data_IF_948672575956
#
_entry.id   IF_948672575956
#
_cell.length_a   1.000
_cell.length_b   1.000
_cell.length_c   1.000
_cell.angle_alpha   90.00
_cell.angle_beta   90.00
_cell.angle_gamma   90.00
#
_symmetry.space_group_name_H-M   'P 1'
#
loop_
_entity.id
_entity.type
_entity.pdbx_description
1 polymer ?
#
# COMPACT_ATOMS: atom_id res chain seq x y z
N UNK A 1 55.25 -6.03 39.73
CA UNK A 1 53.99 -4.99 39.80
C UNK A 1 52.71 -6.12 38.34
N UNK A 2 52.10 -6.80 39.42
CA UNK A 2 50.82 -7.70 39.00
C UNK A 2 49.20 -6.78 38.80
N UNK A 3 49.46 -6.89 37.26
CA UNK A 3 47.84 -6.52 37.09
C UNK A 3 47.05 -7.84 37.50
N UNK A 4 45.82 -7.17 38.23
CA UNK A 4 45.04 -8.18 38.20
C UNK A 4 44.17 -8.55 37.03
N UNK A 5 44.24 -9.96 36.54
CA UNK A 5 43.53 -10.61 35.35
C UNK A 5 42.13 -10.46 35.20
N UNK A 6 41.28 -10.42 36.36
CA UNK A 6 40.23 -9.95 36.17
C UNK A 6 39.60 -8.65 35.46
N UNK A 7 40.32 -7.65 35.06
CA UNK A 7 39.86 -6.46 34.37
C UNK A 7 40.33 -6.80 32.57
N UNK A 8 40.96 -8.08 32.35
CA UNK A 8 41.03 -8.59 30.95
C UNK A 8 39.36 -8.91 30.21
N UNK A 9 39.06 -10.44 31.57
CA UNK A 9 37.81 -11.00 31.74
C UNK A 9 36.51 -9.68 31.36
N UNK A 10 36.39 -9.11 32.22
CA UNK A 10 35.22 -7.86 32.11
C UNK A 10 35.23 -7.37 30.59
N UNK A 11 36.39 -6.66 30.31
CA UNK A 11 36.14 -6.10 28.53
C UNK A 11 36.07 -6.88 27.79
N UNK A 12 36.77 -8.06 27.88
CA UNK A 12 35.85 -8.99 26.42
C UNK A 12 34.22 -9.33 26.83
N UNK A 13 33.50 -9.49 27.90
CA UNK A 13 32.47 -9.51 28.44
C UNK A 13 31.62 -8.75 27.80
N UNK A 14 31.92 -7.34 28.21
CA UNK A 14 31.33 -6.24 27.61
C UNK A 14 31.53 -6.26 25.90
N UNK A 15 32.72 -6.61 25.47
CA UNK A 15 32.56 -6.10 24.14
C UNK A 15 31.76 -7.63 22.95
N UNK A 16 31.81 -8.63 24.16
CA UNK A 16 31.22 -9.80 23.20
C UNK A 16 29.49 -9.61 23.66
N UNK A 17 28.82 -8.77 24.48
CA UNK A 17 27.62 -7.95 24.72
C UNK A 17 27.39 -7.21 23.74
N UNK A 18 28.15 -6.07 23.43
CA UNK A 18 28.77 -5.03 22.61
C UNK A 18 27.68 -5.57 21.16
N UNK A 19 29.00 -6.63 20.89
CA UNK A 19 29.07 -7.27 19.43
C UNK A 19 27.49 -8.24 18.86
N UNK A 20 26.92 -8.94 20.03
CA UNK A 20 25.25 -8.86 20.14
C UNK A 20 24.40 -8.59 19.99
N UNK A 21 24.25 -7.15 20.38
CA UNK A 21 23.65 -6.25 20.95
C UNK A 21 23.24 -5.45 19.17
N UNK A 22 24.54 -5.12 18.09
CA UNK A 22 24.61 -4.70 17.31
C UNK A 22 24.06 -5.02 16.24
N UNK A 23 24.34 -6.65 15.60
CA UNK A 23 23.67 -7.79 14.90
C UNK A 23 22.10 -7.77 15.10
N UNK A 24 21.22 -7.44 16.05
CA UNK A 24 20.64 -8.20 15.97
C UNK A 24 19.14 -7.02 15.09
N UNK A 25 19.60 -6.21 15.26
CA UNK A 25 18.88 -4.92 14.28
C UNK A 25 19.09 -5.61 12.92
N UNK A 26 20.07 -5.82 12.29
CA UNK A 26 20.09 -5.73 10.91
C UNK A 26 19.11 -6.92 10.56
N UNK A 27 19.00 -8.18 11.19
CA UNK A 27 18.49 -9.06 10.57
C UNK A 27 17.04 -8.80 10.14
N UNK A 28 15.71 -8.42 11.05
CA UNK A 28 14.70 -7.59 10.41
C UNK A 28 14.37 -6.92 9.40
N UNK A 29 15.25 -5.85 9.36
CA UNK A 29 15.53 -5.21 8.15
C UNK A 29 16.03 -5.76 6.72
N UNK A 30 16.61 -6.95 7.39
CA UNK A 30 16.87 -7.74 5.98
C UNK A 30 16.23 -8.82 5.38
N UNK A 31 15.06 -9.42 6.38
CA UNK A 31 13.93 -10.38 6.50
C UNK A 31 12.69 -9.24 5.78
N UNK A 32 12.78 -7.97 5.87
CA UNK A 32 12.06 -7.12 5.43
C UNK A 32 12.25 -6.89 3.95
N UNK A 33 13.35 -6.92 3.94
CA UNK A 33 14.26 -6.73 2.11
C UNK A 33 13.96 -8.09 1.54
N UNK A 34 14.39 -9.06 1.75
CA UNK A 34 14.47 -10.49 0.96
C UNK A 34 12.59 -10.86 0.67
N UNK A 35 11.90 -11.23 2.05
CA UNK A 35 10.66 -11.43 2.06
C UNK A 35 10.16 -10.75 1.23
N UNK A 36 9.73 -9.14 0.61
CA UNK A 36 8.76 -8.39 0.41
C UNK A 36 8.97 -8.16 -1.09
N UNK A 37 9.32 -8.50 -1.93
CA UNK A 37 9.79 -8.24 -3.40
C UNK A 37 8.05 -8.81 -3.91
N UNK A 38 7.33 -9.42 -3.66
CA UNK A 38 5.93 -10.07 -3.56
C UNK A 38 4.73 -9.35 -2.79
N UNK A 39 4.94 -8.60 -1.73
CA UNK A 39 4.00 -8.28 -0.74
C UNK A 39 3.73 -6.76 -0.62
N UNK A 40 4.33 -5.60 -1.34
CA UNK A 40 4.47 -4.59 -1.40
C UNK A 40 3.22 -3.73 -2.00
N UNK A 41 2.23 -3.01 -1.86
CA UNK A 41 1.01 -2.46 -2.30
C UNK A 41 1.36 -1.33 -1.88
N UNK A 42 1.05 -0.17 -2.68
CA UNK A 42 1.42 1.27 -2.79
C UNK A 42 0.01 2.18 -2.95
N UNK A 43 -0.69 2.71 -2.62
CA UNK A 43 -2.12 3.08 -2.08
C UNK A 43 -2.71 3.90 -1.28
N UNK A 44 -3.70 3.79 -1.17
CA UNK A 44 -4.13 5.08 0.45
C UNK A 44 -5.28 4.02 1.09
N UNK A 45 -5.47 4.50 2.07
CA UNK A 45 -6.31 3.74 2.95
C UNK A 45 -7.15 5.10 3.36
N UNK A 46 -8.79 4.52 2.27
CA UNK A 46 -9.73 5.80 2.93
C UNK A 46 -10.86 5.70 4.04
N UNK A 47 -11.20 5.93 4.86
CA UNK A 47 -11.89 5.75 5.78
C UNK A 47 -13.09 6.22 5.47
N UNK A 48 -14.35 5.84 5.66
CA UNK A 48 -15.46 6.10 5.10
C UNK A 48 -16.75 6.71 6.82
N UNK A 49 -15.71 7.02 7.80
CA UNK A 49 -16.32 8.11 8.72
C UNK A 49 -16.64 9.56 7.93
N UNK A 50 -17.53 9.95 8.50
CA UNK A 50 -18.02 11.99 8.39
C UNK A 50 -18.58 12.01 7.16
N UNK A 51 -17.69 12.56 6.22
CA UNK A 51 -17.21 13.09 4.89
C UNK A 51 -16.47 12.10 3.76
N UNK A 52 -16.20 10.92 4.64
CA UNK A 52 -14.72 10.43 4.18
C UNK A 52 -13.48 11.01 4.04
N UNK A 53 -12.54 10.20 4.97
CA UNK A 53 -10.60 11.04 5.04
C UNK A 53 -9.92 9.86 4.36
N UNK A 54 -8.92 10.33 3.68
CA UNK A 54 -7.42 9.42 3.21
C UNK A 54 -6.84 9.76 4.74
N UNK A 55 -6.00 8.08 5.54
CA UNK A 55 -5.00 8.20 6.06
C UNK A 55 -4.36 9.12 5.80
N UNK A 56 -3.05 9.90 6.40
CA UNK A 56 -2.19 10.97 6.41
C UNK A 56 -0.81 10.81 6.98
N UNK A 57 -0.39 10.49 6.60
CA UNK A 57 1.45 10.58 7.92
C UNK A 57 2.20 11.37 7.79
N UNK A 58 2.23 12.46 8.59
CA UNK A 58 2.92 13.33 8.51
C UNK A 58 4.54 13.43 8.83
N UNK A 59 5.72 14.20 7.85
CA UNK A 59 7.24 14.09 8.20
C UNK A 59 7.48 14.48 9.94
N UNK A 60 6.26 15.17 10.08
CA UNK A 60 6.39 15.79 11.61
C UNK A 60 6.18 14.68 13.05
N UNK A 61 5.57 13.28 12.51
CA UNK A 61 5.29 12.44 13.63
C UNK A 61 3.51 12.50 13.56
N UNK A 62 2.55 13.15 12.80
CA UNK A 62 1.69 13.12 13.12
C UNK A 62 0.89 12.04 12.37
N UNK A 63 -0.30 11.69 12.90
CA UNK A 63 -1.58 10.67 12.22
C UNK A 63 -2.97 11.66 12.11
N UNK A 64 -3.37 11.68 10.97
CA UNK A 64 -5.00 12.37 10.75
C UNK A 64 -5.53 11.63 9.26
N UNK A 65 -6.26 12.16 9.08
CA UNK A 65 -6.80 12.02 7.79
C UNK A 65 -7.78 13.27 7.20
N UNK A 66 -7.27 13.30 6.15
CA UNK A 66 -7.95 14.29 4.66
C UNK A 66 -9.00 14.04 3.97
N UNK A 67 -9.82 14.53 3.63
CA UNK A 67 -10.85 14.78 2.75
C UNK A 67 -10.33 14.28 1.62
N UNK A 68 -9.17 15.44 0.91
CA UNK A 68 -9.05 14.96 -0.45
C UNK A 68 -7.31 14.23 -0.18
N UNK A 69 -7.35 13.59 -1.56
CA UNK A 69 -5.94 12.97 -1.31
C UNK A 69 -4.91 14.11 -1.47
N UNK A 70 -3.91 13.59 -0.96
CA UNK A 70 -2.44 14.37 -0.56
C UNK A 70 -1.49 13.59 -0.94
N UNK A 71 -0.14 13.77 -1.04
CA UNK A 71 0.95 13.07 -1.38
C UNK A 71 1.31 12.46 0.19
N UNK A 72 0.89 13.45 1.33
CA UNK A 72 1.13 12.52 2.80
C UNK A 72 -0.09 11.24 2.87
N UNK A 73 -1.11 11.13 2.05
CA UNK A 73 -2.17 10.18 2.18
C UNK A 73 -1.49 8.92 1.34
N UNK A 74 -0.30 8.72 0.51
CA UNK A 74 0.51 7.53 -0.03
C UNK A 74 0.61 6.89 0.48
N UNK A 75 0.40 5.51 0.69
CA UNK A 75 0.82 4.84 2.04
C UNK A 75 1.67 3.28 1.19
N UNK A 76 2.56 2.67 2.10
CA UNK A 76 3.22 1.74 1.53
C UNK A 76 2.58 0.74 2.62
N UNK A 77 1.71 -0.13 2.41
CA UNK A 77 1.44 -1.33 3.00
C UNK A 77 2.31 -3.10 2.86
N UNK A 78 2.92 -2.93 3.41
CA UNK A 78 3.60 -4.03 3.18
C UNK A 78 3.13 -5.50 4.69
N UNK A 79 3.23 -7.10 3.75
CA UNK A 79 3.09 -7.96 4.57
C UNK A 79 4.72 -7.83 5.27
N UNK A 80 4.05 -8.27 6.35
CA UNK A 80 5.14 -8.85 7.74
C UNK A 80 5.05 -10.35 7.92
N UNK A 81 3.81 -10.57 8.41
CA UNK A 81 3.66 -12.13 8.22
C UNK A 81 1.61 -12.50 7.81
N UNK A 82 0.97 -13.41 7.93
CA UNK A 82 0.07 -13.74 7.56
C UNK A 82 -0.82 -12.96 8.57
N UNK A 83 -1.45 -12.29 7.74
CA UNK A 83 -2.41 -11.02 8.12
C UNK A 83 -2.12 -10.08 8.69
N UNK A 84 -1.01 -9.90 9.36
CA UNK A 84 0.12 -8.70 9.70
C UNK A 84 0.69 -7.66 8.20
N UNK A 85 0.31 -6.56 8.69
CA UNK A 85 0.92 -5.44 7.88
C UNK A 85 1.49 -4.30 8.38
N UNK A 86 2.60 -3.93 7.95
CA UNK A 86 3.05 -2.86 8.26
C UNK A 86 3.01 -1.46 7.28
N UNK A 87 2.48 -0.26 7.73
CA UNK A 87 1.81 1.10 6.78
C UNK A 87 2.89 1.69 6.93
N UNK A 88 3.22 2.42 6.05
CA UNK A 88 4.92 3.06 6.05
C UNK A 88 3.73 4.42 4.78
N UNK A 89 4.25 5.89 4.86
CA UNK A 89 3.98 7.10 4.31
C UNK A 89 4.83 6.88 3.35
N UNK A 90 4.84 6.65 2.22
CA UNK A 90 5.47 7.05 0.96
C UNK A 90 6.02 7.90 0.85
N UNK A 91 5.84 9.47 1.04
CA UNK A 91 6.59 10.78 1.67
C UNK A 91 7.26 10.89 2.15
N UNK A 92 6.60 11.02 3.61
CA UNK A 92 7.43 11.10 4.98
C UNK A 92 8.59 9.83 5.36
N UNK A 93 8.38 9.10 4.87
CA UNK A 93 9.14 7.50 4.88
C UNK A 93 9.05 6.69 6.31
N UNK A 94 8.07 7.42 7.18
CA UNK A 94 7.92 7.31 8.57
C UNK A 94 6.81 6.22 8.55
N UNK A 95 6.89 4.93 9.41
CA UNK A 95 5.76 3.78 9.79
C UNK A 95 4.50 4.49 10.86
N UNK A 96 3.36 4.00 10.33
CA UNK A 96 2.43 4.56 11.02
C UNK A 96 2.51 3.17 12.72
N UNK A 97 2.16 4.00 13.61
CA UNK A 97 2.60 2.91 15.25
C UNK A 97 1.52 3.15 15.83
N UNK A 98 1.07 3.05 16.82
CA UNK A 98 0.18 2.99 17.87
C UNK A 98 0.98 2.59 19.17
N UNK A 99 0.68 3.47 20.24
CA UNK A 99 1.87 3.40 21.08
C UNK A 99 0.70 2.91 22.31
N UNK A 100 1.45 1.92 23.62
CA UNK A 100 0.76 1.83 24.87
C UNK A 100 -0.08 2.24 25.65
N UNK A 101 -0.42 3.07 24.96
CA UNK A 101 -1.80 4.71 25.74
C UNK A 101 -3.02 4.53 24.56
N UNK A 102 -2.32 3.89 23.12
CA UNK A 102 -3.39 3.73 22.18
C UNK A 102 -3.78 4.59 21.37
N UNK A 103 -2.72 5.92 21.33
CA UNK A 103 -2.10 7.30 20.32
C UNK A 103 -1.77 6.33 18.55
N UNK A 104 -2.17 6.71 17.63
CA UNK A 104 -1.45 6.70 16.83
C UNK A 104 -0.92 8.02 16.55
N UNK A 105 0.67 7.61 15.97
CA UNK A 105 1.65 8.68 15.67
C UNK A 105 2.37 7.72 14.59
N UNK A 106 3.73 8.43 13.71
CA UNK A 106 4.50 8.26 12.86
C UNK A 106 6.01 8.24 13.72
N UNK A 107 6.74 6.90 13.50
CA UNK A 107 8.20 6.97 13.96
C UNK A 107 9.30 6.54 12.30
N UNK A 108 9.89 6.51 12.53
CA UNK A 108 10.88 6.80 11.85
C UNK A 108 11.56 5.01 11.62
N UNK A 109 12.10 4.45 12.74
CA UNK A 109 12.24 3.22 12.46
C UNK A 109 11.19 2.16 12.82
N UNK A 110 11.41 0.88 12.40
CA UNK A 110 10.24 -0.14 11.85
C UNK A 110 10.37 -0.85 13.69
N UNK A 111 9.34 -0.57 14.48
CA UNK A 111 9.02 -1.45 15.75
C UNK A 111 7.76 -2.08 15.75
N UNK A 112 7.62 -2.93 16.98
CA UNK A 112 6.68 -4.15 17.23
C UNK A 112 5.31 -2.76 17.29
N UNK A 113 5.44 -1.82 17.33
CA UNK A 113 3.98 -0.80 17.67
C UNK A 113 3.46 -0.53 16.69
N UNK A 114 4.48 -1.01 15.26
CA UNK A 114 3.82 -0.14 13.87
C UNK A 114 3.22 -2.11 13.09
N UNK A 115 3.08 -2.97 13.74
CA UNK A 115 2.34 -4.55 13.41
C UNK A 115 0.99 -4.25 13.85
N UNK A 116 0.44 -4.55 12.93
CA UNK A 116 -1.13 -4.09 12.42
C UNK A 116 -1.70 -5.46 11.93
N UNK A 117 -2.38 -5.77 12.65
CA UNK A 117 -3.35 -7.46 12.18
C UNK A 117 -4.19 -6.66 11.08
N UNK A 118 -4.70 -7.09 9.90
CA UNK A 118 -5.56 -6.68 8.65
C UNK A 118 -6.65 -7.36 8.80
N UNK A 119 -7.47 -7.08 8.84
CA UNK A 119 -8.95 -7.97 8.94
C UNK A 119 -10.17 -7.95 7.54
N UNK A 120 -10.64 -8.61 6.57
CA UNK A 120 -11.32 -7.94 6.01
C UNK A 120 -12.76 -8.12 6.70
N UNK A 121 -13.30 -6.97 7.20
CA UNK A 121 -14.88 -6.98 7.47
C UNK A 121 -16.05 -7.22 6.44
N UNK A 122 -17.01 -7.86 7.10
CA UNK A 122 -18.39 -8.66 5.93
C UNK A 122 -18.78 -7.48 4.63
N UNK A 123 -18.29 -5.67 5.43
CA UNK A 123 -18.64 -4.76 4.90
C UNK A 123 -17.78 -4.24 3.51
N UNK A 124 -16.61 -5.12 3.21
CA UNK A 124 -15.86 -5.47 2.01
C UNK A 124 -14.95 -3.70 2.53
N UNK A 125 -14.53 -3.44 3.73
CA UNK A 125 -13.65 -2.82 4.32
C UNK A 125 -12.85 -3.82 5.30
N UNK A 126 -11.50 -3.11 5.33
CA UNK A 126 -10.43 -3.45 6.45
C UNK A 126 -10.66 -3.06 7.30
N UNK A 127 -10.22 -3.76 8.46
CA UNK A 127 -9.78 -3.20 9.95
C UNK A 127 -8.06 -3.26 10.14
N UNK A 128 -7.49 -2.43 10.64
CA UNK A 128 -6.28 -2.54 11.38
C UNK A 128 -6.32 -2.52 12.80
N UNK A 129 -6.09 -3.77 13.61
CA UNK A 129 -5.69 -3.62 15.38
C UNK A 129 -4.32 -3.96 15.51
N UNK A 130 -3.78 -3.51 16.25
CA UNK A 130 -2.37 -3.44 17.16
C UNK A 130 -1.87 -4.87 17.20
N UNK A 131 -1.06 -5.26 16.80
CA UNK A 131 -0.66 -6.38 17.09
C UNK A 131 0.09 -6.69 18.54
N UNK A 132 0.84 -5.53 19.03
CA UNK A 132 1.06 -5.38 20.34
C UNK A 132 0.41 -4.73 21.64
N UNK A 133 -0.72 -4.02 21.19
CA UNK A 133 -1.06 -3.32 22.27
C UNK A 133 -2.79 -3.67 21.92
N UNK A 134 -3.30 -4.74 23.23
CA UNK A 134 -4.75 -4.62 23.72
C UNK A 134 -4.94 -4.60 24.69
N UNK A 135 -6.18 -4.33 25.29
CA UNK A 135 -7.05 -4.57 26.73
C UNK A 135 -6.91 -5.37 27.26
N UNK A 136 -5.67 -5.70 28.48
CA UNK A 136 -5.42 -7.26 28.55
C UNK A 136 -6.70 -7.56 29.56
N UNK A 137 -7.34 -7.06 30.30
CA UNK A 137 -8.43 -7.76 31.71
C UNK A 137 -9.55 -7.82 30.28
N UNK A 138 -10.04 -7.82 29.18
CA UNK A 138 -11.09 -7.40 28.21
C UNK A 138 -10.51 -8.08 27.28
N UNK A 139 -9.48 -8.68 26.96
CA UNK A 139 -9.36 -8.93 25.56
C UNK A 139 -9.42 -7.98 24.53
N UNK A 140 -9.37 -6.85 24.54
CA UNK A 140 -10.21 -6.12 23.72
C UNK A 140 -8.83 -5.37 22.62
N UNK A 141 -9.02 -6.00 21.34
CA UNK A 141 -8.27 -5.24 20.13
C UNK A 141 -8.71 -3.53 20.26
N UNK A 142 -7.44 -3.10 19.78
CA UNK A 142 -7.50 -1.77 20.23
C UNK A 142 -7.20 -1.16 18.28
N UNK A 143 -8.09 -0.57 17.35
CA UNK A 143 -7.71 0.00 15.96
C UNK A 143 -7.18 1.26 15.58
N UNK A 144 -6.46 1.09 14.93
CA UNK A 144 -6.78 2.45 13.73
C UNK A 144 -7.71 2.91 13.45
N UNK A 145 -7.89 4.19 14.21
CA UNK A 145 -9.34 5.09 13.88
C UNK A 145 -9.27 6.60 13.61
N UNK A 146 -10.02 7.27 12.45
CA UNK A 146 -10.30 8.08 12.35
C UNK A 146 -12.16 8.61 12.89
N UNK A 147 -12.31 9.88 13.25
CA UNK A 147 -13.41 10.64 13.85
C UNK A 147 -14.15 11.08 12.75
N UNK A 148 -15.42 12.02 12.71
CA UNK A 148 -16.08 12.10 12.13
C UNK A 148 -14.69 13.63 11.41
N UNK A 149 -14.08 14.62 12.13
CA UNK A 149 -13.75 15.24 11.95
C UNK A 149 -12.28 15.06 11.08
N UNK A 150 -12.01 13.89 11.12
CA UNK A 150 -10.63 13.62 10.10
C UNK A 150 -9.16 13.57 11.22
N UNK A 151 -9.95 13.27 12.23
CA UNK A 151 -8.35 13.19 13.36
C UNK A 151 -8.46 11.96 14.04
N UNK A 152 -7.23 11.64 14.37
CA UNK A 152 -7.08 10.35 14.78
C UNK A 152 -8.37 9.69 16.22
N UNK A 153 -8.31 8.88 16.62
CA UNK A 153 -9.63 8.62 17.51
C UNK A 153 -7.85 7.46 18.10
N UNK A 154 -8.20 7.44 19.33
CA UNK A 154 -7.26 6.85 20.73
C UNK A 154 -7.59 5.42 20.02
N UNK A 155 -7.13 4.32 20.22
CA UNK A 155 -7.36 2.97 19.71
C UNK A 155 -8.05 2.52 21.29
N UNK A 156 -7.42 3.06 22.41
CA UNK A 156 -7.87 2.08 23.57
C UNK A 156 -9.55 2.62 23.81
N UNK A 157 -9.39 3.64 23.30
CA UNK A 157 -11.11 4.63 23.42
C UNK A 157 -12.19 3.05 23.61
N UNK A 158 -12.91 2.86 24.27
CA UNK A 158 -14.45 2.41 24.41
C UNK A 158 -15.03 2.46 22.87
N UNK A 159 -15.32 3.82 22.21
CA UNK A 159 -15.69 3.72 21.27
C UNK A 159 -15.35 3.47 19.66
N UNK A 160 -14.16 2.59 20.17
CA UNK A 160 -13.53 2.42 18.83
C UNK A 160 -13.29 0.69 18.44
N UNK A 161 -14.28 0.52 18.25
CA UNK A 161 -14.99 -1.39 17.63
C UNK A 161 -14.54 -1.86 16.46
N UNK A 162 -14.22 -2.83 15.84
CA UNK A 162 -14.40 -3.39 14.63
C UNK A 162 -15.42 -2.78 13.69
N UNK A 163 -16.84 -3.33 14.54
CA UNK A 163 -17.95 -3.02 14.34
C UNK A 163 -18.28 -1.16 13.74
N UNK A 164 -17.54 -0.89 13.76
CA UNK A 164 -17.38 1.00 13.56
C UNK A 164 -17.08 1.60 12.20
N UNK A 165 -17.59 2.38 12.18
CA UNK A 165 -17.31 3.09 10.46
C UNK A 165 -15.88 3.48 10.56
N UNK A 166 -15.58 4.09 12.10
CA UNK A 166 -14.40 5.25 12.27
C UNK A 166 -13.20 3.81 11.95
N UNK A 167 -12.80 2.80 12.25
CA UNK A 167 -12.49 1.60 11.81
C UNK A 167 -12.11 0.84 10.74
N UNK A 168 -13.09 1.25 10.06
CA UNK A 168 -13.09 0.81 8.51
C UNK A 168 -12.54 1.42 7.42
N UNK A 169 -11.44 0.85 7.41
CA UNK A 169 -10.36 1.52 5.65
C UNK A 169 -10.83 0.56 4.48
N UNK A 170 -10.94 0.91 3.39
CA UNK A 170 -10.71 1.15 2.11
C UNK A 170 -9.78 1.00 1.37
N UNK A 171 -8.74 0.10 1.09
CA UNK A 171 -7.81 0.26 0.16
C UNK A 171 -7.91 0.38 -0.73
N UNK A 172 -7.48 1.36 -1.90
CA UNK A 172 -7.36 2.10 -2.64
C UNK A 172 -5.93 1.86 -3.47
N UNK A 173 -5.73 0.81 -3.65
CA UNK A 173 -3.90 0.44 -4.58
C UNK A 173 -4.15 1.02 -6.06
N UNK A 174 -3.12 1.66 -6.52
CA UNK A 174 -2.37 1.90 -7.61
C UNK A 174 -1.88 0.78 -8.73
N UNK A 175 -2.79 -0.17 -9.13
CA UNK A 175 -1.93 -1.20 -9.92
C UNK A 175 -1.38 -0.45 -10.45
N UNK A 176 -0.83 0.03 -11.09
CA UNK A 176 0.00 1.03 -12.26
C UNK A 176 1.93 0.50 -11.93
N UNK A 177 2.16 0.24 -10.67
CA UNK A 177 3.32 -0.02 -10.34
C UNK A 177 3.82 -1.56 -10.56
N UNK A 178 2.68 -2.78 -10.07
CA UNK A 178 2.93 -3.70 -10.64
C UNK A 178 2.59 -3.92 -12.86
N UNK A 179 2.61 -3.35 -13.12
CA UNK A 179 2.12 -2.88 -15.26
C UNK A 179 3.51 -3.14 -15.93
N UNK A 180 4.60 -2.22 -15.41
CA UNK A 180 6.32 -1.58 -15.52
C UNK A 180 6.70 -2.92 -15.75
N UNK A 181 6.34 -4.23 -15.08
CA UNK A 181 7.63 -5.80 -14.86
C UNK A 181 6.65 -6.82 -14.93
N UNK A 182 5.99 -6.73 -15.40
CA UNK A 182 4.95 -8.09 -16.33
C UNK A 182 4.47 -7.91 -16.97
N UNK A 183 5.34 -7.98 -18.49
CA UNK A 183 4.81 -8.86 -19.80
C UNK A 183 5.89 -8.11 -20.74
N UNK A 184 7.04 -8.48 -20.78
CA UNK A 184 8.11 -9.01 -21.65
C UNK A 184 7.80 -10.44 -22.19
N UNK A 185 6.98 -10.47 -22.96
CA UNK A 185 6.60 -11.82 -24.02
C UNK A 185 7.61 -11.88 -24.50
N UNK A 186 8.86 -13.13 -24.29
CA UNK A 186 9.75 -13.22 -24.85
C UNK A 186 9.64 -13.68 -26.57
N UNK A 187 9.93 -12.58 -27.36
CA UNK A 187 9.48 -12.83 -28.62
C UNK A 187 10.77 -13.66 -29.33
N UNK A 188 10.92 -14.97 -29.42
CA UNK A 188 11.88 -15.62 -29.94
C UNK A 188 11.42 -16.96 -30.55
N UNK A 189 11.40 -16.10 -31.91
CA UNK A 189 11.30 -17.55 -33.31
C UNK A 189 11.91 -17.00 -34.29
N UNK A 190 12.98 -16.42 -34.77
CA UNK A 190 13.87 -16.52 -35.67
C UNK A 190 13.43 -18.34 -36.47
N UNK A 191 13.00 -18.37 -37.16
CA UNK A 191 13.62 -19.07 -38.74
C UNK A 191 13.42 -18.22 -39.57
N UNK A 192 14.84 -17.79 -40.66
CA UNK A 192 14.71 -17.70 -41.77
C UNK A 192 14.18 -18.43 -42.70
N UNK A 193 14.09 -17.81 -43.96
CA UNK A 193 14.15 -17.81 -45.28
C UNK A 193 13.63 -17.18 -46.08
N UNK A 194 14.86 -16.89 -46.80
CA UNK A 194 14.75 -15.61 -47.97
C UNK A 194 13.81 -16.17 -49.15
N UNK A 195 13.12 -15.08 -50.07
CA UNK A 195 13.76 -13.68 -50.61
C UNK A 195 13.20 -13.05 -51.56
N UNK A 196 13.23 -12.04 -52.23
CA UNK A 196 13.16 -10.57 -52.35
C UNK A 196 12.17 -9.92 -52.96
N UNK A 197 11.89 -8.85 -52.83
CA UNK A 197 11.37 -7.21 -53.04
C UNK A 197 10.85 -7.06 -54.47
N UNK A 198 9.74 -6.53 -54.66
CA UNK A 198 9.62 -5.83 -56.08
C UNK A 198 9.03 -4.19 -54.95
N UNK A 199 9.61 -3.16 -55.73
CA UNK A 199 9.85 -1.68 -55.78
C UNK A 199 8.31 -1.13 -56.07
N UNK A 200 7.98 0.00 -55.68
CA UNK A 200 6.80 0.73 -55.95
C UNK A 200 6.51 0.90 -57.99
N UNK A 201 5.13 1.80 -58.18
CA UNK A 201 5.48 2.47 -59.26
C UNK A 201 4.21 3.95 -58.93
N UNK A 202 5.25 4.70 -59.71
CA UNK A 202 4.74 6.13 -59.87
C UNK A 202 3.71 6.82 -60.32
N UNK A 203 2.73 7.78 -60.14
CA UNK A 203 1.87 7.86 -60.79
C UNK A 203 1.46 8.83 -62.45
N UNK A 204 0.91 8.79 -63.42
CA UNK A 204 0.71 9.62 -63.86
C UNK A 204 -0.94 9.94 -64.07
N UNK A 205 -1.37 11.04 -65.38
CA UNK A 205 -2.46 12.18 -64.83
C UNK A 205 -3.71 11.62 -65.21
N UNK A 206 -4.86 13.01 -65.04
CA UNK A 206 -5.90 12.82 -65.01
C UNK A 206 -7.03 13.30 -66.69
N UNK A 207 -8.18 12.62 -65.88
CA UNK A 207 -9.60 13.67 -66.23
C UNK A 207 -10.04 12.29 -67.53
N UNK A 208 -11.62 11.85 -67.80
CA UNK A 208 -12.78 12.50 -67.55
C UNK A 208 -14.07 11.80 -67.42
N UNK A 209 -15.29 12.58 -66.74
CA UNK A 209 -16.54 12.56 -65.72
C UNK A 209 -17.30 11.21 -66.58
N UNK A 210 -18.45 10.90 -65.39
CA UNK A 210 -19.91 10.80 -66.09
C UNK A 210 -20.38 10.38 -64.84
N UNK A 211 -21.83 10.63 -64.51
CA UNK A 211 -22.97 10.07 -63.32
C UNK A 211 -22.91 8.90 -62.96
N UNK A 212 -23.77 7.71 -61.93
CA UNK A 212 -24.64 8.46 -61.21
C UNK A 212 -24.87 7.50 -60.13
N UNK A 213 -25.40 7.82 -58.58
CA UNK A 213 -26.06 6.50 -58.12
C UNK A 213 -25.58 6.64 -56.56
N UNK A 214 -27.09 7.75 -55.90
CA UNK A 214 -27.03 7.71 -54.49
C UNK A 214 -26.99 6.16 -53.72
N UNK A 215 -26.80 5.99 -52.58
CA UNK A 215 -27.35 5.41 -51.82
C UNK A 215 -26.98 5.51 -50.05
N UNK A 216 -27.91 6.30 -49.49
CA UNK A 216 -27.92 6.65 -48.26
C UNK A 216 -27.57 6.13 -47.17
N UNK A 217 -27.00 6.48 -46.11
CA UNK A 217 -26.53 5.84 -44.82
C UNK A 217 -27.86 5.22 -43.86
N UNK A 218 -27.95 4.25 -43.32
CA UNK A 218 -28.97 4.20 -41.67
C UNK A 218 -28.20 3.95 -40.88
N UNK A 219 -27.41 4.82 -39.76
CA UNK A 219 -27.33 3.97 -38.43
C UNK A 219 -28.54 4.09 -37.18
N UNK A 220 -28.67 2.50 -37.05
CA UNK A 220 -29.54 2.19 -36.06
C UNK A 220 -29.37 2.92 -34.39
N UNK A 221 -30.48 3.48 -34.55
CA UNK A 221 -30.35 3.91 -32.59
C UNK A 221 -31.59 3.16 -32.10
N UNK A 222 -30.85 2.68 -31.02
CA UNK A 222 -31.94 1.70 -29.73
C UNK A 222 -32.27 2.55 -28.97
N UNK A 223 -33.99 2.54 -28.26
CA UNK A 223 -34.28 3.27 -27.28
C UNK A 223 -35.45 1.99 -26.17
N UNK A 224 -34.36 2.24 -24.63
CA UNK A 224 -35.38 1.18 -24.07
C UNK A 224 -36.82 1.94 -23.61
N UNK A 225 -37.81 1.04 -23.80
CA UNK A 225 -39.12 1.51 -23.45
C UNK A 225 -39.60 0.30 -21.92
N UNK A 226 -39.76 1.49 -20.90
CA UNK A 226 -39.91 0.55 -19.50
C UNK A 226 -41.94 1.13 -19.52
N UNK A 227 -42.13 0.40 -18.80
CA UNK A 227 -43.51 0.48 -18.30
C UNK A 227 -43.92 0.11 -16.79
N UNK A 228 -44.06 1.42 -16.22
CA UNK A 228 -44.83 0.81 -15.03
C UNK A 228 -46.08 0.69 -15.25
N UNK A 229 -46.57 -0.46 -14.28
CA UNK A 229 -47.73 -0.69 -13.92
C UNK A 229 -47.77 -1.28 -12.46
#
# INVERSE_FOLDING_TARGET
MHFPCWCILFAHLYTFAAVTISDHISVEDQLLAEGASSGRRTGRLYCRVGIGFHLQIHPDGRVNGSHEPSHLSVLELFAISQGVVGIRGAFSRRFLAMNKRGRLHAVEEFTDDCKFHERFQDSSYNTYSSVMHRNHRTGREWFVALNKRGKAKMGSSPRVKSQHASTHFLPRFNLQNRAQWGFNIMDKSQKSQNTPQPAAPKAPPPMVKAESGKKRTETVKYWPKFRFG
#
